data_IF_992613645530
#
_entry.id   IF_992613645530
#
_cell.length_a   1.000
_cell.length_b   1.000
_cell.length_c   1.000
_cell.angle_alpha   90.00
_cell.angle_beta   90.00
_cell.angle_gamma   90.00
#
_symmetry.space_group_name_H-M   'P 1'
#
loop_
_entity.id
_entity.type
_entity.pdbx_description
1 polymer ?
#
# COMPACT_ATOMS: atom_id res chain seq x y z
N UNK A 1 13.34 17.15 -20.43
CA UNK A 1 14.78 16.62 -21.05
C UNK A 1 15.64 16.03 -20.49
N UNK A 2 15.93 15.04 -21.75
CA UNK A 2 16.52 13.61 -21.01
C UNK A 2 17.73 13.73 -21.32
N UNK A 3 18.70 13.69 -19.94
CA UNK A 3 20.02 13.70 -19.90
C UNK A 3 20.45 12.01 -19.35
N UNK A 4 20.97 11.06 -20.65
CA UNK A 4 21.94 10.11 -19.46
C UNK A 4 23.59 10.78 -20.21
N UNK A 5 24.05 10.79 -19.05
CA UNK A 5 25.40 10.98 -19.06
C UNK A 5 26.37 9.39 -18.71
N UNK A 6 26.87 8.85 -19.67
CA UNK A 6 27.62 7.09 -19.47
C UNK A 6 28.83 7.20 -18.38
N UNK A 7 29.68 6.10 -18.66
CA UNK A 7 29.64 4.84 -18.28
C UNK A 7 30.53 4.06 -17.78
N UNK A 8 29.61 3.20 -17.02
CA UNK A 8 30.36 1.95 -16.07
C UNK A 8 30.09 0.46 -16.59
N UNK A 9 30.94 -0.25 -16.54
CA UNK A 9 30.75 -2.03 -17.10
C UNK A 9 30.20 -3.03 -15.93
N UNK A 10 29.11 -2.23 -15.26
CA UNK A 10 28.46 -3.33 -14.99
C UNK A 10 27.07 -2.89 -14.99
N UNK A 11 26.35 -3.95 -15.28
CA UNK A 11 25.19 -3.40 -16.14
C UNK A 11 23.61 -2.57 -15.53
N UNK A 12 23.65 -1.43 -15.71
CA UNK A 12 23.13 -0.49 -15.42
C UNK A 12 21.47 -0.95 -16.04
N UNK A 13 20.73 -1.35 -15.29
CA UNK A 13 19.42 -1.58 -15.60
C UNK A 13 18.67 -0.36 -15.40
N UNK A 14 18.50 0.30 -17.01
CA UNK A 14 17.48 1.32 -16.83
C UNK A 14 16.21 0.92 -16.60
N UNK A 15 15.48 1.10 -15.87
CA UNK A 15 14.11 0.57 -15.60
C UNK A 15 13.12 1.58 -15.64
N UNK A 16 12.03 1.96 -16.45
CA UNK A 16 10.66 2.87 -16.87
C UNK A 16 10.41 3.62 -15.71
N UNK A 17 10.94 5.11 -15.86
CA UNK A 17 9.85 6.07 -15.09
C UNK A 17 8.04 5.56 -14.66
N UNK A 18 7.90 4.84 -14.27
CA UNK A 18 6.59 4.25 -14.11
C UNK A 18 5.89 5.90 -13.04
N UNK A 19 4.97 6.31 -13.32
CA UNK A 19 4.23 7.76 -13.35
C UNK A 19 5.05 7.77 -11.73
N UNK A 20 5.72 9.03 -11.62
CA UNK A 20 6.09 9.98 -10.29
C UNK A 20 5.92 9.03 -9.44
N UNK A 21 6.49 8.23 -8.60
CA UNK A 21 6.62 7.32 -7.43
C UNK A 21 6.60 8.44 -6.14
N UNK A 22 5.07 8.46 -5.52
CA UNK A 22 5.30 9.35 -4.37
C UNK A 22 6.36 9.48 -3.60
N UNK A 23 7.31 10.19 -3.51
CA UNK A 23 8.25 10.33 -2.65
C UNK A 23 8.02 10.52 -1.11
N UNK A 24 6.77 10.84 -0.68
CA UNK A 24 6.28 10.97 0.55
C UNK A 24 5.75 9.90 1.47
N UNK A 25 6.73 9.83 2.78
CA UNK A 25 6.51 8.89 3.50
C UNK A 25 5.36 9.10 4.34
N UNK A 26 3.95 9.09 3.81
CA UNK A 26 3.04 9.76 4.90
C UNK A 26 1.97 8.82 5.30
N UNK A 27 1.24 8.44 6.65
CA UNK A 27 -0.37 7.54 5.91
C UNK A 27 -0.94 7.74 4.30
N UNK A 28 -0.83 6.38 4.30
CA UNK A 28 -1.50 6.40 2.72
C UNK A 28 -0.82 6.70 1.25
N UNK A 29 0.67 7.09 1.50
CA UNK A 29 1.44 7.06 0.61
C UNK A 29 2.39 6.17 0.61
N UNK A 30 3.85 6.46 0.17
CA UNK A 30 4.80 5.30 0.01
C UNK A 30 4.94 4.42 1.44
N UNK A 31 4.67 2.96 1.65
CA UNK A 31 5.15 2.13 2.34
C UNK A 31 6.68 2.36 2.71
N UNK A 32 6.69 3.02 4.48
CA UNK A 32 8.25 3.14 4.79
C UNK A 32 8.51 1.42 5.21
N UNK A 33 10.11 1.43 4.68
CA UNK A 33 10.58 -0.10 4.93
C UNK A 33 10.42 0.16 6.98
N UNK A 34 10.60 0.88 7.64
CA UNK A 34 10.45 0.35 8.99
C UNK A 34 8.71 0.44 9.45
N UNK A 35 8.05 0.75 8.48
CA UNK A 35 6.63 0.66 8.49
C UNK A 35 6.27 -0.92 7.94
N UNK A 36 7.03 -1.01 7.05
CA UNK A 36 6.78 -2.66 6.67
C UNK A 36 7.46 -3.46 7.40
N UNK A 37 8.50 -3.63 8.13
CA UNK A 37 9.28 -4.38 9.05
C UNK A 37 8.44 -4.33 10.29
N UNK A 38 7.70 -3.07 10.90
CA UNK A 38 7.07 -3.55 12.38
C UNK A 38 5.71 -4.22 12.04
N UNK A 39 4.96 -3.89 11.00
CA UNK A 39 3.74 -4.86 10.28
C UNK A 39 3.92 -6.10 10.28
N UNK A 40 5.42 -6.54 9.41
CA UNK A 40 5.21 -8.33 9.53
C UNK A 40 5.71 -8.78 10.76
N UNK A 41 6.54 -8.05 11.75
CA UNK A 41 7.24 -8.72 13.13
C UNK A 41 5.91 -8.77 14.32
N UNK A 42 4.60 -7.32 13.93
CA UNK A 42 3.62 -7.95 14.64
C UNK A 42 2.41 -8.40 13.68
N UNK A 43 2.70 -10.00 13.84
CA UNK A 43 1.58 -11.05 13.62
C UNK A 43 -0.15 -10.71 14.23
N UNK A 44 -0.22 -10.30 15.11
CA UNK A 44 -1.27 -10.64 16.11
C UNK A 44 -1.98 -9.33 16.10
N UNK A 45 -1.33 -8.57 15.05
CA UNK A 45 -2.79 -6.85 14.53
C UNK A 45 -2.79 -6.78 13.27
N UNK A 46 -2.66 -7.67 12.72
CA UNK A 46 -3.24 -7.93 11.33
C UNK A 46 -5.01 -8.37 11.78
N UNK A 47 -5.78 -7.94 10.70
CA UNK A 47 -7.52 -7.88 10.44
C UNK A 47 -7.60 -8.40 9.52
N UNK A 48 -8.59 -9.97 9.15
CA UNK A 48 -8.87 -10.14 8.12
C UNK A 48 -10.21 -9.50 7.40
N UNK A 49 -10.48 -8.54 6.42
CA UNK A 49 -11.72 -7.91 6.31
C UNK A 49 -11.90 -8.33 4.31
N UNK A 50 -13.19 -7.98 4.27
CA UNK A 50 -13.46 -8.13 2.59
C UNK A 50 -13.65 -6.21 2.10
N UNK A 51 -13.18 -6.19 0.95
CA UNK A 51 -13.45 -4.65 0.38
C UNK A 51 -14.85 -4.59 0.08
N UNK A 52 -15.96 -3.36 0.68
CA UNK A 52 -16.85 -3.33 0.47
C UNK A 52 -17.09 -2.52 -0.56
N UNK A 53 -16.77 -1.03 -0.75
CA UNK A 53 -16.74 -0.44 -1.68
C UNK A 53 -14.99 0.13 -2.11
N UNK A 54 -15.13 1.06 -3.48
CA UNK A 54 -13.74 1.65 -3.76
C UNK A 54 -14.39 2.52 -4.63
N UNK A 55 -13.61 3.88 -4.27
CA UNK A 55 -14.08 5.05 -5.20
C UNK A 55 -12.24 5.55 -6.03
N UNK A 56 -12.42 6.40 -7.01
CA UNK A 56 -11.80 7.26 -7.69
C UNK A 56 -10.72 7.83 -7.02
N UNK A 57 -10.96 8.08 -5.62
CA UNK A 57 -10.41 8.89 -5.17
C UNK A 57 -9.20 8.12 -4.18
N UNK A 58 -9.45 7.22 -4.20
CA UNK A 58 -8.28 6.26 -3.60
C UNK A 58 -8.87 5.75 -2.01
N UNK A 59 -10.20 6.29 -1.71
CA UNK A 59 -10.74 5.51 -0.68
C UNK A 59 -11.49 4.44 -0.81
N UNK A 60 -11.63 3.55 -0.09
CA UNK A 60 -11.92 2.50 0.13
C UNK A 60 -12.58 1.54 1.49
N UNK A 61 -13.87 1.31 1.60
CA UNK A 61 -14.40 0.43 2.72
C UNK A 61 -14.34 -0.64 3.00
N UNK A 62 -14.10 -1.18 3.96
CA UNK A 62 -13.60 -2.55 4.43
C UNK A 62 -14.34 -3.28 5.64
N UNK A 63 -15.03 -4.11 5.18
CA UNK A 63 -15.94 -5.18 6.54
C UNK A 63 -15.02 -5.88 6.82
N UNK A 64 -14.68 -5.75 8.50
CA UNK A 64 -13.79 -6.75 9.21
C UNK A 64 -14.68 -7.54 9.41
N UNK A 65 -13.82 -9.07 9.24
CA UNK A 65 -13.98 -10.23 9.84
C UNK A 65 -14.63 -10.65 10.86
N UNK A 66 -13.76 -9.44 11.92
CA UNK A 66 -13.46 -9.86 13.55
C UNK A 66 -15.11 -8.36 13.58
N UNK A 67 -15.64 -7.75 12.55
CA UNK A 67 -16.90 -6.94 13.25
C UNK A 67 -16.28 -5.27 13.11
N UNK A 68 -17.62 -5.04 12.50
CA UNK A 68 -17.46 -3.50 11.81
C UNK A 68 -16.71 -3.16 10.31
N UNK A 69 -16.64 -2.02 10.30
CA UNK A 69 -16.33 -1.16 9.58
C UNK A 69 -15.03 -0.33 9.26
N UNK A 70 -13.98 0.11 8.18
CA UNK A 70 -13.20 0.83 8.24
C UNK A 70 -12.91 1.47 6.90
N UNK A 71 -12.78 2.52 6.67
CA UNK A 71 -12.34 3.55 6.01
C UNK A 71 -11.20 3.80 5.52
N UNK A 72 -10.45 3.52 4.60
CA UNK A 72 -9.25 3.27 4.47
C UNK A 72 -8.73 4.30 3.00
N UNK A 73 -7.45 4.97 2.94
CA UNK A 73 -6.87 5.87 1.60
C UNK A 73 -5.49 5.36 1.36
N UNK A 74 -5.76 5.40 0.43
CA UNK A 74 -3.80 5.22 -0.75
C UNK A 74 -3.69 5.70 -1.69
N UNK A 75 -2.97 6.76 -1.83
CA UNK A 75 -2.75 7.27 -3.11
C UNK A 75 -2.96 6.68 -4.42
N UNK A 76 -2.64 5.31 -4.06
CA UNK A 76 -1.85 4.24 -5.80
C UNK A 76 -3.43 3.25 -5.60
N UNK A 77 -4.40 3.48 -4.66
CA UNK A 77 -5.03 2.78 -4.50
C UNK A 77 -5.28 1.72 -3.15
N UNK A 78 -5.94 0.86 -2.49
CA UNK A 78 -5.13 -0.71 -1.95
C UNK A 78 -4.51 -1.86 -3.12
N UNK A 79 -5.47 -1.57 -4.48
CA UNK A 79 -4.87 -2.62 -5.10
C UNK A 79 -5.60 -3.85 -4.92
N UNK A 80 -6.60 -4.23 -4.15
CA UNK A 80 -7.58 -5.16 -4.45
C UNK A 80 -9.16 -4.49 -5.18
N UNK A 81 -9.79 -5.38 -5.09
CA UNK A 81 -11.18 -5.17 -5.84
C UNK A 81 -12.56 -5.09 -4.81
N UNK A 82 -13.79 -4.73 -5.13
CA UNK A 82 -14.95 -5.05 -4.19
C UNK A 82 -14.79 -6.51 -4.53
N UNK A 83 -15.57 -7.09 -2.98
CA UNK A 83 -15.59 -8.61 -2.45
C UNK A 83 -14.18 -9.23 -2.12
N UNK A 84 -12.86 -8.66 -3.03
CA UNK A 84 -11.67 -9.24 -2.69
C UNK A 84 -11.39 -9.02 -1.23
N UNK A 85 -10.81 -10.33 -0.85
CA UNK A 85 -10.16 -10.47 0.67
C UNK A 85 -8.69 -10.19 1.13
N UNK A 86 -8.57 -9.07 1.81
CA UNK A 86 -7.21 -8.28 2.43
C UNK A 86 -7.52 -8.35 3.47
N UNK A 87 -6.04 -8.20 4.38
CA UNK A 87 -5.68 -8.15 5.49
C UNK A 87 -5.08 -6.90 5.82
N UNK A 88 -5.51 -6.10 6.98
CA UNK A 88 -5.37 -5.11 7.43
C UNK A 88 -4.50 -4.78 8.60
N UNK A 89 -3.38 -3.79 9.05
CA UNK A 89 -2.49 -3.65 10.23
C UNK A 89 -2.64 -2.24 10.47
N UNK A 90 -3.85 -1.96 11.22
CA UNK A 90 -4.57 -0.57 11.78
C UNK A 90 -3.45 0.28 12.58
N UNK A 91 -2.94 -0.63 13.65
CA UNK A 91 -1.89 0.41 14.02
C UNK A 91 -0.88 1.22 13.51
N UNK A 92 -0.48 0.30 12.27
CA UNK A 92 0.42 0.90 11.10
C UNK A 92 0.37 0.96 9.91
N UNK A 93 -0.80 1.12 9.89
CA UNK A 93 -1.72 1.97 8.80
C UNK A 93 -0.88 1.22 6.99
N UNK A 94 -1.14 -0.59 7.49
CA UNK A 94 -0.67 -1.31 6.25
C UNK A 94 -1.46 -2.11 5.87
N UNK A 95 -1.41 -2.39 4.41
CA UNK A 95 -3.00 -3.69 3.43
C UNK A 95 -2.16 -4.63 3.10
N UNK A 96 -2.66 -5.11 3.12
CA UNK A 96 -2.01 -6.94 2.38
C UNK A 96 -3.12 -6.96 1.44
N UNK A 97 -2.68 -7.64 -0.05
CA UNK A 97 -3.59 -8.06 -0.91
C UNK A 97 -2.86 -9.33 -1.39
N UNK A 98 -2.70 -10.59 -0.77
CA UNK A 98 -2.14 -11.77 -1.21
C UNK A 98 -0.34 -11.26 -0.59
N UNK A 99 0.79 -11.45 -1.68
CA UNK A 99 1.83 -10.49 -1.24
C UNK A 99 2.32 -9.32 -0.88
N UNK A 100 1.18 -8.24 -1.40
CA UNK A 100 1.72 -6.77 -1.63
C UNK A 100 1.17 -6.28 -0.90
N UNK A 101 2.09 -5.29 -0.43
CA UNK A 101 1.78 -4.30 0.94
C UNK A 101 1.96 -2.70 0.66
N UNK A 102 0.52 -2.29 1.04
CA UNK A 102 0.66 -0.79 0.63
C UNK A 102 0.34 -0.26 1.79
N UNK A 103 0.48 1.27 1.86
CA UNK A 103 0.64 1.97 3.09
C UNK A 103 -1.22 2.43 2.85
N UNK A 104 -1.56 2.77 4.16
CA UNK A 104 -3.01 3.13 3.87
C UNK A 104 -3.01 4.58 5.36
N UNK A 105 -3.87 5.20 5.08
CA UNK A 105 -4.46 6.06 5.88
C UNK A 105 -5.90 5.59 6.34
N UNK A 106 -6.10 5.57 7.73
CA UNK A 106 -7.22 5.56 8.45
C UNK A 106 -8.41 7.07 8.92
N UNK A 107 -9.52 6.78 8.07
CA UNK A 107 -10.38 7.60 8.46
C UNK A 107 -10.32 8.42 9.91
#
# INVERSE_FOLDING_TARGET
MTQCSGTSTHGTTCTAHAGERCTMQRPGHLLGAMQARVAETTTGQWRDAIVVATDASGWSTLSLLDGGTVDVWSHAGIGASVDEPVAVHLVYGVIAVGSDRRSIAVA
#
